data_IF_947400563110
#
_entry.id   IF_947400563110
#
_cell.length_a   1.000
_cell.length_b   1.000
_cell.length_c   1.000
_cell.angle_alpha   90.00
_cell.angle_beta   90.00
_cell.angle_gamma   90.00
#
_symmetry.space_group_name_H-M   'P 1'
#
loop_
_entity.id
_entity.type
_entity.pdbx_description
1 polymer ?
#
# COMPACT_ATOMS: atom_id res chain seq x y z
N UNK A 1 2.40 3.27 12.19
CA UNK A 1 2.60 3.40 10.60
C UNK A 1 1.54 4.07 10.02
N UNK A 2 1.96 4.50 9.06
CA UNK A 2 0.68 5.69 8.51
C UNK A 2 0.52 4.75 6.79
N UNK A 3 -0.69 4.26 6.53
CA UNK A 3 -0.83 4.01 4.88
C UNK A 3 -1.85 5.06 4.20
N UNK A 4 -1.01 5.62 2.83
CA UNK A 4 -1.04 6.86 2.07
C UNK A 4 -1.39 6.40 0.64
N UNK A 5 -2.45 6.73 0.53
CA UNK A 5 -3.43 6.53 -0.67
C UNK A 5 -3.08 8.13 -1.04
N UNK A 6 -2.73 7.99 -2.81
CA UNK A 6 -2.01 9.13 -3.12
C UNK A 6 -2.83 9.01 -4.85
N UNK A 7 -3.34 10.07 -5.24
CA UNK A 7 -3.82 10.12 -6.70
C UNK A 7 -4.03 11.31 -7.56
N UNK A 8 -4.32 11.49 -8.51
CA UNK A 8 -4.82 12.60 -9.29
C UNK A 8 -5.94 12.71 -9.74
N UNK A 9 -6.61 13.67 -9.66
CA UNK A 9 -8.43 13.81 -9.99
C UNK A 9 -7.77 13.52 -11.63
N UNK A 10 -9.01 13.33 -12.34
CA UNK A 10 -9.33 13.53 -13.88
C UNK A 10 -10.11 14.75 -14.06
N UNK A 11 -9.25 15.07 -15.38
CA UNK A 11 -9.99 16.30 -15.57
C UNK A 11 -11.75 16.86 -15.66
N UNK A 12 -12.47 17.72 -15.17
CA UNK A 12 -13.45 17.31 -15.06
C UNK A 12 -14.86 16.78 -14.17
N UNK A 13 -13.54 16.54 -13.27
CA UNK A 13 -13.68 15.70 -11.83
C UNK A 13 -14.06 16.37 -10.59
N UNK A 14 -15.08 16.72 -10.05
CA UNK A 14 -15.20 17.13 -8.69
C UNK A 14 -13.94 16.55 -7.65
N UNK A 15 -13.12 17.60 -6.38
CA UNK A 15 -12.83 16.92 -5.73
C UNK A 15 -13.82 15.88 -4.58
N UNK A 16 -14.95 16.76 -4.42
CA UNK A 16 -15.90 15.71 -3.49
C UNK A 16 -16.73 14.31 -4.45
N UNK A 17 -16.34 14.67 -5.88
CA UNK A 17 -16.60 13.36 -6.55
C UNK A 17 -15.56 12.44 -6.39
N UNK A 18 -14.78 13.09 -6.67
CA UNK A 18 -13.03 11.88 -6.20
C UNK A 18 -12.96 11.27 -4.88
N UNK A 19 -13.02 11.85 -4.04
CA UNK A 19 -13.19 11.45 -2.80
C UNK A 19 -14.65 10.31 -2.18
N UNK A 20 -15.58 10.64 -2.76
CA UNK A 20 -16.95 9.53 -2.63
C UNK A 20 -16.55 8.53 -3.50
N UNK A 21 -16.09 8.15 -4.59
CA UNK A 21 -15.59 7.31 -5.97
C UNK A 21 -14.47 6.32 -4.62
N UNK A 22 -13.53 7.29 -4.25
CA UNK A 22 -12.46 6.19 -2.93
C UNK A 22 -13.00 5.89 -1.91
N UNK A 23 -14.08 6.49 -0.86
CA UNK A 23 -14.71 5.44 -0.36
C UNK A 23 -15.47 4.74 -0.46
N UNK A 24 -16.23 4.97 -1.50
CA UNK A 24 -17.10 3.61 -1.83
C UNK A 24 -16.54 2.58 -2.60
N UNK A 25 -15.35 3.12 -3.20
CA UNK A 25 -14.38 1.72 -3.39
C UNK A 25 -13.51 0.99 -2.07
N UNK A 26 -13.16 1.78 -0.93
CA UNK A 26 -12.76 0.89 -0.29
C UNK A 26 -13.77 0.48 0.85
N UNK A 27 -15.06 0.73 1.25
CA UNK A 27 -15.98 0.09 1.26
C UNK A 27 -16.42 -1.14 0.28
N UNK A 28 -16.45 -0.87 -0.58
CA UNK A 28 -16.98 -2.53 -1.36
C UNK A 28 -15.35 -3.37 -1.53
N UNK A 29 -14.73 -2.72 -1.61
CA UNK A 29 -13.11 -3.83 -1.35
C UNK A 29 -13.46 -4.80 -0.09
N UNK A 30 -13.57 -3.83 1.46
CA UNK A 30 -13.99 -4.55 2.56
C UNK A 30 -14.84 -5.23 2.76
N UNK A 31 -15.92 -5.22 2.05
CA UNK A 31 -17.37 -5.52 1.61
C UNK A 31 -17.37 -6.86 1.39
N UNK A 32 -16.27 -6.91 0.00
CA UNK A 32 -16.55 -7.47 -0.88
C UNK A 32 -15.58 -8.85 -1.14
N UNK A 33 -14.65 -8.62 0.22
CA UNK A 33 -13.61 -9.29 1.07
C UNK A 33 -12.75 -9.95 -0.52
N UNK A 34 -11.21 -10.22 -0.20
CA UNK A 34 -10.06 -10.33 -0.76
C UNK A 34 -9.94 -11.93 -1.19
N UNK A 35 -9.69 -11.64 -2.62
CA UNK A 35 -9.64 -13.36 -2.94
C UNK A 35 -8.44 -13.93 -2.83
N UNK A 36 -7.89 -15.36 -2.87
CA UNK A 36 -6.87 -15.72 -2.65
C UNK A 36 -6.12 -15.63 -3.86
N UNK A 37 -6.34 -15.65 -5.33
CA UNK A 37 -6.06 -15.35 -6.45
C UNK A 37 -5.31 -13.64 -6.47
N UNK A 38 -5.97 -12.60 -6.26
CA UNK A 38 -5.46 -11.49 -5.84
C UNK A 38 -4.46 -11.02 -4.61
N UNK A 39 -4.20 -12.07 -4.16
CA UNK A 39 -3.19 -12.04 -2.79
C UNK A 39 -1.92 -12.67 -3.58
N UNK A 40 -2.04 -13.58 -4.29
CA UNK A 40 -1.27 -14.30 -4.97
C UNK A 40 -0.31 -13.41 -5.72
N UNK A 41 -1.30 -12.14 -6.59
CA UNK A 41 -1.10 -11.42 -7.63
C UNK A 41 -0.38 -10.36 -6.86
N UNK A 42 -0.62 -10.11 -6.23
CA UNK A 42 0.21 -8.88 -5.17
C UNK A 42 1.49 -9.57 -4.60
N UNK A 43 1.31 -10.67 -3.98
CA UNK A 43 2.45 -10.54 -3.50
C UNK A 43 3.64 -11.28 -4.79
N UNK A 44 3.21 -11.58 -6.24
CA UNK A 44 4.55 -12.21 -6.97
C UNK A 44 4.50 -11.01 -7.79
N UNK A 45 3.68 -9.39 -7.47
CA UNK A 45 4.26 -8.27 -7.77
C UNK A 45 5.13 -7.61 -6.88
N UNK A 46 4.48 -7.51 -5.61
CA UNK A 46 6.05 -7.39 -4.54
C UNK A 46 7.15 -7.83 -4.66
N UNK A 47 7.19 -9.48 -5.33
CA UNK A 47 8.88 -9.92 -5.16
C UNK A 47 9.10 -9.12 -6.19
N UNK A 48 8.77 -9.62 -7.36
CA UNK A 48 9.56 -9.03 -8.56
C UNK A 48 9.79 -7.41 -8.37
N UNK A 49 9.19 -6.30 -7.50
CA UNK A 49 9.31 -5.36 -7.30
C UNK A 49 10.88 -5.57 -5.92
N UNK A 50 10.91 -6.12 -5.37
CA UNK A 50 11.55 -6.02 -4.39
C UNK A 50 13.14 -6.54 -5.23
N UNK A 51 13.17 -7.79 -6.24
CA UNK A 51 14.36 -8.29 -7.06
C UNK A 51 14.91 -6.78 -7.85
N UNK A 52 13.81 -6.16 -8.62
CA UNK A 52 13.88 -5.14 -9.62
C UNK A 52 14.87 -4.00 -8.56
N UNK A 53 14.00 -3.59 -7.34
CA UNK A 53 15.19 -2.55 -6.62
C UNK A 53 16.27 -2.38 -6.12
N UNK A 54 16.53 -4.14 -6.21
CA UNK A 54 17.68 -4.33 -5.74
C UNK A 54 19.10 -4.12 -6.59
N UNK A 55 18.45 -4.28 -7.42
CA UNK A 55 19.55 -3.80 -8.98
C UNK A 55 20.15 -2.78 -9.20
N UNK A 56 19.15 -1.41 -8.53
CA UNK A 56 20.26 -0.47 -8.31
C UNK A 56 20.97 -0.29 -7.32
N UNK A 57 22.10 0.08 -7.21
CA UNK A 57 22.92 -0.12 -5.78
C UNK A 57 22.79 1.54 -4.96
N UNK A 58 22.05 2.22 -5.70
CA UNK A 58 21.95 3.23 -4.65
C UNK A 58 20.54 3.08 -3.37
N UNK A 59 19.18 2.39 -4.27
CA UNK A 59 18.26 1.80 -3.56
C UNK A 59 18.56 0.75 -2.46
N UNK A 60 19.41 -0.37 -3.16
CA UNK A 60 19.92 -1.16 -1.95
C UNK A 60 20.82 -0.35 -0.82
N UNK A 61 21.37 0.53 -1.31
CA UNK A 61 21.98 1.04 -0.38
C UNK A 61 21.22 1.84 1.00
N UNK A 62 19.93 2.81 0.18
CA UNK A 62 19.08 3.22 1.32
C UNK A 62 18.13 2.36 1.98
N UNK A 63 17.50 1.04 1.50
CA UNK A 63 17.01 0.05 1.87
C UNK A 63 17.39 -0.48 3.21
N UNK A 64 19.29 -0.84 3.10
CA UNK A 64 19.88 -1.27 4.07
C UNK A 64 19.91 -0.23 4.96
N UNK A 65 20.20 1.26 4.85
CA UNK A 65 20.39 2.36 5.85
C UNK A 65 18.76 2.48 6.44
N UNK A 66 17.86 2.10 5.55
CA UNK A 66 16.20 2.24 6.17
C UNK A 66 16.06 1.30 7.45
N UNK A 67 16.81 -0.21 6.87
CA UNK A 67 16.30 -1.30 7.96
C UNK A 67 17.22 -1.20 8.89
N UNK A 68 18.72 -0.41 8.81
CA UNK A 68 19.36 -0.36 9.93
C UNK A 68 18.62 0.82 11.17
N UNK A 69 18.42 1.75 10.35
CA UNK A 69 17.60 2.80 11.21
C UNK A 69 16.54 2.13 12.12
N UNK A 70 15.78 1.51 11.38
CA UNK A 70 14.55 0.14 11.99
C UNK A 70 15.21 -0.39 13.51
N UNK A 71 16.16 -0.39 13.64
CA UNK A 71 17.27 -1.66 14.07
C UNK A 71 16.43 -3.13 13.74
N UNK A 72 17.19 -2.97 12.64
CA UNK A 72 17.46 -4.49 12.26
C UNK A 72 17.85 -5.06 10.79
N UNK A 73 18.97 -4.58 10.22
CA UNK A 73 19.39 -4.91 9.03
C UNK A 73 18.65 -6.15 8.26
N UNK A 74 18.79 -7.13 8.72
CA UNK A 74 18.17 -8.35 8.59
C UNK A 74 17.14 -8.53 7.90
N UNK A 75 16.20 -7.68 8.08
CA UNK A 75 14.81 -7.24 7.43
C UNK A 75 14.89 -7.06 5.82
N UNK A 76 16.02 -6.85 5.77
CA UNK A 76 16.15 -6.84 3.80
C UNK A 76 15.93 -8.19 3.31
N UNK A 77 16.70 -8.71 4.02
CA UNK A 77 17.16 -10.29 3.66
C UNK A 77 15.42 -11.41 3.64
N UNK A 78 14.89 -10.86 4.56
CA UNK A 78 13.64 -11.23 5.39
C UNK A 78 12.45 -10.65 4.46
N UNK A 79 12.39 -10.04 3.83
CA UNK A 79 10.98 -8.45 3.29
C UNK A 79 10.24 -10.04 2.33
N UNK A 80 10.88 -10.40 1.64
CA UNK A 80 10.61 -11.21 0.70
C UNK A 80 9.71 -12.25 1.19
N UNK A 81 10.25 -13.17 2.16
CA UNK A 81 9.45 -14.21 3.10
C UNK A 81 8.61 -13.71 3.61
N UNK A 82 8.83 -13.01 4.29
CA UNK A 82 7.68 -12.57 5.03
C UNK A 82 6.07 -11.85 4.16
N UNK A 83 6.38 -11.30 3.22
CA UNK A 83 5.25 -10.42 2.31
C UNK A 83 4.85 -11.76 1.68
N UNK A 84 5.67 -13.08 1.09
CA UNK A 84 4.84 -14.41 0.79
C UNK A 84 4.22 -15.00 1.93
N UNK A 85 4.67 -14.98 2.74
CA UNK A 85 4.27 -16.09 4.29
C UNK A 85 2.36 -15.22 4.71
N UNK A 86 2.33 -13.59 4.44
CA UNK A 86 0.95 -13.37 4.63
C UNK A 86 0.06 -13.99 4.34
N UNK A 87 -0.92 -14.22 5.58
CA UNK A 87 -1.83 -15.30 4.77
C UNK A 87 -3.02 -14.28 4.50
N UNK A 88 -4.30 -14.40 3.89
CA UNK A 88 -5.62 -13.99 3.57
C UNK A 88 -6.41 -13.40 4.54
N UNK A 89 -6.41 -13.81 5.89
CA UNK A 89 -7.00 -13.42 7.07
C UNK A 89 -6.39 -12.57 7.63
N UNK A 90 -5.08 -12.28 7.51
CA UNK A 90 -4.52 -11.00 8.40
C UNK A 90 -4.88 -9.91 7.48
N UNK A 91 -4.43 -10.21 6.25
CA UNK A 91 -4.88 -9.11 5.06
C UNK A 91 -6.25 -8.29 4.80
N UNK A 92 -7.22 -9.40 5.19
CA UNK A 92 -8.60 -8.84 5.26
C UNK A 92 -8.51 -8.37 6.85
N UNK A 93 -7.98 -8.94 7.97
CA UNK A 93 -8.32 -8.05 9.38
C UNK A 93 -7.74 -6.61 8.83
N UNK A 94 -6.35 -6.60 8.29
CA UNK A 94 -6.20 -4.97 8.42
C UNK A 94 -6.79 -4.29 7.49
N UNK A 95 -7.28 -4.76 6.78
CA UNK A 95 -8.66 -4.23 5.21
C UNK A 95 -9.24 -3.55 6.20
N UNK A 96 -10.24 -4.08 7.08
CA UNK A 96 -11.68 -3.52 7.89
C UNK A 96 -11.04 -2.60 9.04
N UNK A 97 -9.90 -2.58 10.05
CA UNK A 97 -9.21 -1.99 10.71
C UNK A 97 -8.84 -0.73 9.98
N UNK A 98 -8.23 -0.65 9.12
CA UNK A 98 -7.40 0.45 8.32
C UNK A 98 -8.21 1.32 8.08
N UNK A 99 -9.47 1.14 6.78
CA UNK A 99 -10.17 1.41 5.55
C UNK A 99 -11.50 2.13 6.84
N UNK A 100 -11.39 2.20 8.01
CA UNK A 100 -12.69 3.03 8.66
C UNK A 100 -12.65 4.42 8.64
N UNK A 101 -13.52 5.00 8.56
CA UNK A 101 -13.88 6.11 7.60
C UNK A 101 -13.15 7.33 9.10
N UNK A 102 -13.57 6.93 10.25
CA UNK A 102 -13.28 8.05 11.14
C UNK A 102 -11.48 7.99 11.84
N UNK A 103 -11.00 6.97 10.87
CA UNK A 103 -9.48 6.93 11.16
C UNK A 103 -8.94 7.64 9.78
N UNK A 104 -9.14 8.16 8.88
CA UNK A 104 -8.72 8.72 7.47
C UNK A 104 -8.65 10.25 7.69
N UNK A 105 -7.77 10.76 6.82
CA UNK A 105 -7.21 12.42 7.08
C UNK A 105 -7.54 12.41 5.28
N UNK A 106 -8.63 13.13 4.97
CA UNK A 106 -7.97 13.65 3.45
C UNK A 106 -7.03 15.27 3.11
N UNK A 107 -6.19 15.03 2.66
CA UNK A 107 -5.34 16.35 2.02
C UNK A 107 -5.58 16.35 0.54
N UNK A 108 -6.04 17.95 0.11
CA UNK A 108 -6.23 18.39 -1.36
C UNK A 108 -5.21 19.62 -1.67
N UNK A 109 -4.29 19.25 -2.78
CA UNK A 109 -3.88 20.01 -3.32
C UNK A 109 -4.27 20.75 -4.38
N UNK A 110 -4.77 22.34 -4.32
CA UNK A 110 -5.69 23.01 -5.14
C UNK A 110 -4.48 23.96 -6.27
N UNK A 111 -4.36 23.33 -7.43
CA UNK A 111 -4.17 24.82 -7.85
C UNK A 111 -4.65 26.02 -7.86
N UNK A 112 -4.47 27.34 -7.90
CA UNK A 112 -4.74 28.20 -8.16
C UNK A 112 -4.21 28.86 -9.03
N UNK A 113 -4.79 28.84 -10.21
CA UNK A 113 -4.25 29.77 -11.49
C UNK A 113 -5.63 30.61 -12.29
#
# INVERSE_FOLDING_TARGET
GLLVIQGQVAEGVTLEQAEKALDDTLAAFVRSGIQETDLQRVKNQAEASLVFGEVEVLNRAMNLAMAANAGNVDYVNKEADQIASVPLKDLQYWAEHLFVRGKRIHCFTVNNR
#
